data_IF_097110880441
#
_entry.id   IF_097110880441
#
_cell.length_a   1.000
_cell.length_b   1.000
_cell.length_c   1.000
_cell.angle_alpha   90.00
_cell.angle_beta   90.00
_cell.angle_gamma   90.00
#
_symmetry.space_group_name_H-M   'P 1'
#
loop_
_entity.id
_entity.type
_entity.pdbx_description
1 polymer ?
#
# COMPACT_ATOMS: atom_id res chain seq x y z
N UNK A 1 38.30 61.01 35.50
CA UNK A 1 38.18 61.25 34.21
C UNK A 1 38.09 59.38 34.03
N UNK A 2 36.47 58.62 34.22
CA UNK A 2 36.31 57.39 34.31
C UNK A 2 35.92 57.07 32.85
N UNK A 3 36.62 55.92 32.29
CA UNK A 3 36.76 55.53 31.14
C UNK A 3 35.94 54.35 31.28
N UNK A 4 34.55 54.39 30.87
CA UNK A 4 33.57 53.44 30.69
C UNK A 4 33.67 52.80 29.20
N UNK A 5 34.67 51.27 29.06
CA UNK A 5 34.62 50.22 28.28
C UNK A 5 33.01 49.86 28.30
N UNK A 6 32.48 49.99 27.17
CA UNK A 6 31.20 49.43 26.97
C UNK A 6 31.70 47.82 26.43
N UNK A 7 31.09 46.66 26.98
CA UNK A 7 31.48 45.34 25.70
C UNK A 7 30.81 45.50 25.27
N UNK A 8 31.48 45.17 23.87
CA UNK A 8 30.35 45.17 22.23
C UNK A 8 30.20 43.43 22.21
N UNK A 9 28.84 43.10 22.63
CA UNK A 9 28.28 41.62 23.13
C UNK A 9 28.29 41.11 21.49
N UNK A 10 29.11 40.40 20.59
CA UNK A 10 28.89 39.69 19.44
C UNK A 10 27.52 38.99 19.20
N UNK A 11 26.82 38.94 19.13
CA UNK A 11 25.77 38.12 18.81
C UNK A 11 26.49 36.98 17.65
N UNK A 12 26.82 35.74 17.91
CA UNK A 12 26.87 34.69 16.62
C UNK A 12 25.27 34.27 16.63
N UNK A 13 24.84 34.84 15.49
CA UNK A 13 23.76 34.05 15.13
C UNK A 13 23.96 32.55 14.27
N UNK A 14 24.09 31.50 15.21
CA UNK A 14 23.92 30.19 14.74
C UNK A 14 23.14 30.08 13.65
N UNK A 15 23.57 29.49 12.27
CA UNK A 15 22.71 28.81 11.29
C UNK A 15 21.50 28.07 11.79
N UNK A 16 20.57 28.39 11.71
CA UNK A 16 18.77 27.64 12.11
C UNK A 16 19.02 26.50 11.42
N UNK A 17 19.78 25.12 10.96
CA UNK A 17 19.34 24.06 10.15
C UNK A 17 18.02 23.70 9.95
N UNK A 18 16.78 24.33 9.29
CA UNK A 18 15.71 23.91 9.36
C UNK A 18 15.95 22.45 8.99
N UNK A 19 15.19 21.52 9.57
CA UNK A 19 14.64 20.36 9.62
C UNK A 19 14.22 20.16 8.15
N UNK A 20 14.68 18.66 7.01
CA UNK A 20 14.12 19.06 6.33
C UNK A 20 12.16 18.22 6.59
N UNK A 21 11.89 18.90 5.25
CA UNK A 21 10.24 18.53 5.48
C UNK A 21 9.89 16.87 5.52
N UNK A 22 9.13 16.35 5.86
CA UNK A 22 8.98 14.86 6.02
C UNK A 22 7.62 14.85 5.24
N UNK A 23 7.69 13.80 4.68
CA UNK A 23 6.48 13.22 3.48
C UNK A 23 6.14 11.36 4.27
N UNK A 24 5.35 11.48 5.41
CA UNK A 24 4.41 10.09 5.41
C UNK A 24 3.64 9.00 4.72
N UNK A 25 4.06 7.82 4.11
CA UNK A 25 3.54 7.13 3.13
C UNK A 25 3.36 5.88 3.99
N UNK A 26 1.91 5.57 4.11
CA UNK A 26 1.43 4.51 4.67
C UNK A 26 1.38 3.45 3.16
N UNK A 27 2.23 2.48 4.28
CA UNK A 27 2.04 1.08 3.08
C UNK A 27 2.36 -0.13 3.79
N UNK A 28 2.36 -1.06 2.94
CA UNK A 28 2.50 -3.01 3.61
C UNK A 28 4.03 -3.05 3.33
N UNK A 29 4.05 -4.49 4.45
CA UNK A 29 4.98 -4.88 4.81
C UNK A 29 5.87 -5.23 3.32
N UNK A 30 5.82 -5.98 2.54
CA UNK A 30 6.63 -6.78 2.01
C UNK A 30 7.07 -5.53 0.74
N UNK A 31 6.23 -3.63 0.63
CA UNK A 31 6.80 -3.31 -0.18
C UNK A 31 7.67 -2.67 0.72
N UNK A 32 7.57 -2.09 2.18
CA UNK A 32 8.85 -1.23 3.09
C UNK A 32 10.27 -2.29 3.15
N UNK A 33 9.90 -3.69 3.59
CA UNK A 33 11.25 -4.73 3.53
C UNK A 33 12.10 -4.83 2.47
N UNK A 34 13.35 -5.24 3.50
CA UNK A 34 14.60 -4.97 2.78
C UNK A 34 14.94 -5.61 1.31
N UNK A 35 14.19 -6.65 1.09
CA UNK A 35 13.96 -6.78 0.46
C UNK A 35 13.30 -6.56 -1.34
N UNK A 36 11.96 -5.22 -0.57
CA UNK A 36 11.38 -4.88 -1.23
C UNK A 36 11.81 -4.05 -1.90
N UNK A 37 10.64 -3.15 -2.80
CA UNK A 37 10.85 -1.70 -3.75
C UNK A 37 11.07 -0.58 -3.15
N UNK A 38 10.81 -0.92 -1.14
CA UNK A 38 10.47 0.41 -0.89
C UNK A 38 11.71 1.72 -0.66
N UNK A 39 13.09 0.24 -0.09
CA UNK A 39 14.30 1.05 0.24
C UNK A 39 14.42 1.66 -0.49
N UNK A 40 14.96 1.48 -2.25
CA UNK A 40 15.37 1.71 -2.97
C UNK A 40 14.63 3.37 -3.39
N UNK A 41 13.34 2.89 -3.68
CA UNK A 41 12.48 4.26 -3.80
C UNK A 41 12.98 5.26 -2.99
N UNK A 42 12.98 5.06 -1.64
CA UNK A 42 13.08 6.20 -0.64
C UNK A 42 14.57 6.42 -0.22
N UNK A 43 15.14 5.82 -1.29
CA UNK A 43 16.51 6.26 -1.61
C UNK A 43 16.66 7.37 -2.35
N UNK A 44 15.86 6.96 -3.73
CA UNK A 44 15.69 8.05 -4.73
C UNK A 44 14.89 9.09 -4.98
N UNK A 45 14.04 9.16 -4.19
CA UNK A 45 13.00 9.93 -3.66
C UNK A 45 13.30 11.28 -3.14
N UNK A 46 13.99 10.69 -1.80
CA UNK A 46 15.04 11.76 -0.49
C UNK A 46 16.37 12.55 -1.84
N UNK A 47 16.70 11.93 -2.25
CA UNK A 47 17.54 12.82 -3.29
C UNK A 47 17.24 13.52 -3.96
N UNK A 48 16.20 13.34 -4.55
CA UNK A 48 14.97 14.27 -5.38
C UNK A 48 14.73 15.82 -5.10
N UNK A 49 13.56 15.18 -3.60
CA UNK A 49 13.03 16.27 -3.44
C UNK A 49 13.50 16.88 -1.70
N UNK A 50 14.92 16.58 -1.57
CA UNK A 50 15.34 17.58 -0.40
C UNK A 50 14.49 17.30 1.14
N UNK A 51 13.78 16.07 1.12
CA UNK A 51 12.98 15.47 1.96
C UNK A 51 13.33 14.07 2.73
N UNK A 52 12.86 13.93 3.62
CA UNK A 52 12.63 12.64 4.16
C UNK A 52 11.26 11.88 3.98
N UNK A 53 11.18 10.82 3.62
CA UNK A 53 10.29 9.93 3.15
C UNK A 53 10.56 9.37 4.10
N UNK A 54 9.37 9.09 5.11
CA UNK A 54 8.59 7.89 6.38
C UNK A 54 7.68 7.02 5.60
N UNK A 55 8.28 5.69 5.94
CA UNK A 55 7.29 4.69 5.18
C UNK A 55 7.21 3.87 6.69
N UNK A 56 5.42 3.94 6.63
CA UNK A 56 4.85 3.36 7.68
C UNK A 56 4.15 2.08 7.62
N UNK A 57 4.84 1.21 7.52
CA UNK A 57 4.32 -0.58 6.97
C UNK A 57 3.49 -0.71 7.97
N UNK A 58 1.89 -1.48 7.19
CA UNK A 58 1.20 -2.26 8.12
C UNK A 58 0.98 -3.64 7.15
N UNK A 59 -0.16 -4.55 7.97
CA UNK A 59 0.19 -5.70 7.11
C UNK A 59 0.14 -6.31 5.94
N UNK A 60 -1.33 -5.30 5.04
CA UNK A 60 -1.71 -5.63 3.86
C UNK A 60 -2.66 -4.54 3.24
N UNK A 61 -2.94 -4.11 2.38
CA UNK A 61 -3.78 -3.06 1.91
C UNK A 61 -5.03 -2.74 1.88
N UNK A 62 -5.80 -4.20 2.57
CA UNK A 62 -6.74 -4.04 3.32
C UNK A 62 -6.78 -3.26 5.00
N UNK A 63 -5.68 -3.60 5.64
CA UNK A 63 -5.65 -3.19 6.50
C UNK A 63 -4.98 -1.76 6.36
N UNK A 64 -4.69 -1.40 5.83
CA UNK A 64 -3.83 -0.12 5.11
C UNK A 64 -5.70 1.01 5.00
N UNK A 65 -6.29 0.14 4.20
CA UNK A 65 -7.61 0.81 4.36
C UNK A 65 -8.36 0.97 6.05
N UNK A 66 -8.92 0.01 6.60
CA UNK A 66 -9.23 0.08 7.73
C UNK A 66 -8.27 0.85 9.09
N UNK A 67 -7.03 1.10 8.85
CA UNK A 67 -6.33 2.44 9.67
C UNK A 67 -6.76 3.56 9.52
N UNK A 68 -6.74 3.82 7.77
CA UNK A 68 -7.19 4.94 7.08
C UNK A 68 -8.29 5.57 7.84
N UNK A 69 -9.80 4.95 7.57
CA UNK A 69 -10.70 5.21 7.98
C UNK A 69 -11.19 5.04 9.50
N UNK A 70 -10.09 4.24 10.72
CA UNK A 70 -9.98 4.97 11.63
C UNK A 70 -9.66 5.68 11.88
N UNK A 71 -8.89 6.34 11.56
CA UNK A 71 -7.62 7.80 11.98
C UNK A 71 -8.71 9.11 11.12
N UNK A 72 -9.46 8.76 10.37
CA UNK A 72 -9.98 9.92 8.86
C UNK A 72 -9.42 10.74 9.01
N UNK A 73 -9.96 11.76 9.29
CA UNK A 73 -9.18 13.54 9.05
C UNK A 73 -7.59 13.63 10.11
N UNK A 74 -7.68 12.95 11.04
CA UNK A 74 -6.54 12.58 11.71
C UNK A 74 -5.30 12.34 11.38
N UNK A 75 -5.14 11.09 10.18
CA UNK A 75 -4.34 10.64 9.53
C UNK A 75 -2.99 11.26 9.87
N UNK A 76 -1.99 10.59 9.61
CA UNK A 76 -0.69 11.45 9.16
C UNK A 76 -0.41 10.79 8.19
N UNK A 77 -0.92 10.27 7.36
CA UNK A 77 -0.34 9.91 6.08
C UNK A 77 -0.64 10.87 5.35
N UNK A 78 0.18 10.90 4.36
CA UNK A 78 0.59 12.25 3.63
C UNK A 78 0.05 11.39 1.98
N UNK A 79 0.54 10.04 1.47
CA UNK A 79 0.38 9.09 0.82
C UNK A 79 -0.13 7.83 1.26
N UNK A 80 -1.03 7.49 0.37
CA UNK A 80 -1.20 5.54 0.92
C UNK A 80 -0.78 4.76 -0.69
N UNK A 81 -0.01 3.95 -0.25
CA UNK A 81 0.48 2.88 -1.67
C UNK A 81 0.43 1.62 -0.39
N UNK A 82 -0.88 1.03 -1.88
CA UNK A 82 -0.97 -0.26 -1.57
C UNK A 82 -2.54 -0.81 -1.42
N UNK A 83 -3.53 0.48 -1.86
CA UNK A 83 -4.83 -0.35 -2.18
C UNK A 83 -4.37 -0.92 -3.53
N UNK A 84 -5.51 -1.70 -4.01
CA UNK A 84 -6.07 -2.70 -5.12
C UNK A 84 -7.44 -2.02 -5.57
N UNK A 85 -7.64 -2.12 -6.69
CA UNK A 85 -9.09 -1.84 -7.34
C UNK A 85 -10.06 -2.51 -6.51
N UNK A 86 -10.25 -3.48 -5.85
CA UNK A 86 -11.11 -4.16 -5.42
C UNK A 86 -11.63 -3.07 -3.79
N UNK A 87 -10.29 -2.38 -3.43
CA UNK A 87 -10.90 -1.39 -2.54
C UNK A 87 -11.00 -0.22 -2.89
N UNK A 88 -10.62 0.62 -4.15
CA UNK A 88 -11.01 1.61 -4.48
C UNK A 88 -12.70 2.94 -4.27
N UNK A 89 -13.52 1.71 -4.45
CA UNK A 89 -14.47 2.40 -3.79
C UNK A 89 -14.80 2.50 -2.72
N UNK A 90 -14.59 1.80 -1.80
CA UNK A 90 -14.13 1.60 -0.25
C UNK A 90 -13.77 2.59 0.38
N UNK A 91 -12.48 2.86 -0.72
CA UNK A 91 -11.49 3.75 -0.01
C UNK A 91 -11.74 5.99 -0.41
N UNK A 92 -12.79 5.71 -1.50
CA UNK A 92 -13.19 6.86 -1.96
C UNK A 92 -14.50 7.83 -0.97
N UNK A 93 -15.43 6.95 -0.31
CA UNK A 93 -16.47 7.11 0.65
C UNK A 93 -16.25 7.84 1.83
N UNK A 94 -15.05 7.96 2.62
CA UNK A 94 -14.70 8.87 3.53
C UNK A 94 -14.52 10.09 3.13
N UNK A 95 -14.11 10.49 1.48
CA UNK A 95 -13.86 11.46 1.36
C UNK A 95 -12.54 12.06 1.54
N UNK A 96 -11.31 11.10 1.72
CA UNK A 96 -10.29 11.54 2.79
C UNK A 96 -8.70 11.80 1.46
N UNK A 97 -9.32 11.34 -0.22
CA UNK A 97 -8.44 11.60 -0.97
C UNK A 97 -8.68 12.48 -1.70
N UNK A 98 -8.21 13.12 -2.29
CA UNK A 98 -7.73 14.55 -3.43
C UNK A 98 -7.10 14.07 -4.68
N UNK A 99 -7.50 14.55 -5.86
CA UNK A 99 -7.47 14.24 -7.14
C UNK A 99 -5.71 14.39 -7.34
N UNK A 100 -5.27 13.08 -7.75
CA UNK A 100 -3.74 13.55 -7.64
C UNK A 100 -2.61 14.16 -8.87
N UNK A 101 -3.58 14.54 -10.19
CA UNK A 101 -2.92 15.29 -11.34
C UNK A 101 -1.71 14.84 -11.63
N UNK A 102 -1.78 13.37 -12.04
CA UNK A 102 -0.99 12.48 -12.17
C UNK A 102 -1.42 12.28 -14.04
N UNK A 103 -0.31 12.57 -14.73
CA UNK A 103 -0.79 12.35 -16.30
C UNK A 103 -0.91 10.47 -16.28
N UNK A 104 -1.94 9.37 -16.42
CA UNK A 104 -1.49 8.49 -16.78
C UNK A 104 -1.89 7.95 -18.13
N UNK A 105 -1.53 8.66 -18.85
CA UNK A 105 -2.23 8.35 -20.76
C UNK A 105 -1.10 7.43 -20.78
N UNK A 106 -0.20 7.64 -20.75
CA UNK A 106 1.24 6.26 -20.95
C UNK A 106 1.11 5.44 -20.45
N UNK A 107 0.34 4.87 -19.41
CA UNK A 107 0.29 3.29 -18.83
C UNK A 107 -0.39 2.47 -19.45
N UNK A 108 0.05 1.36 -19.52
CA UNK A 108 -0.01 0.62 -20.18
C UNK A 108 -0.76 -0.97 -19.60
N UNK A 109 -1.81 -0.66 -18.73
CA UNK A 109 -2.32 -1.44 -18.26
C UNK A 109 -3.84 -2.08 -18.74
N UNK A 110 -3.79 -3.30 -18.80
CA UNK A 110 -4.86 -4.21 -19.16
C UNK A 110 -6.23 -3.54 -18.63
N UNK A 111 -7.09 -3.20 -19.79
CA UNK A 111 -8.73 -2.34 -19.29
C UNK A 111 -8.16 -0.75 -19.23
N UNK A 112 -6.97 -0.54 -19.89
CA UNK A 112 -7.01 1.41 -19.32
C UNK A 112 -7.11 1.80 -17.64
N UNK A 113 -6.72 2.86 -17.44
CA UNK A 113 -7.55 3.54 -16.51
C UNK A 113 -7.87 4.60 -16.44
N UNK A 114 -8.99 4.93 -15.54
CA UNK A 114 -9.63 6.10 -15.97
C UNK A 114 -9.80 6.62 -14.05
N UNK A 115 -9.73 6.37 -13.27
CA UNK A 115 -9.40 7.20 -11.95
C UNK A 115 -8.54 8.34 -11.70
N UNK A 116 -8.99 9.67 -11.60
CA UNK A 116 -8.08 10.93 -11.03
C UNK A 116 -7.40 10.58 -9.85
N UNK A 117 -8.02 10.04 -8.61
CA UNK A 117 -7.42 10.02 -7.24
C UNK A 117 -6.78 8.83 -7.01
N UNK A 118 -6.50 7.91 -7.67
CA UNK A 118 -5.86 6.71 -7.51
C UNK A 118 -4.90 6.97 -8.56
N UNK A 119 -3.73 6.64 -8.72
CA UNK A 119 -2.40 6.31 -9.60
C UNK A 119 -1.87 4.47 -9.87
N UNK A 120 -1.95 4.04 -10.67
CA UNK A 120 -1.48 2.54 -10.43
C UNK A 120 0.19 2.57 -10.78
N UNK A 121 0.85 1.73 -9.84
CA UNK A 121 2.06 1.55 -10.01
C UNK A 121 2.30 0.54 -10.11
N UNK A 122 1.83 -0.79 -10.11
CA UNK A 122 2.08 -1.91 -10.77
C UNK A 122 0.69 -2.57 -11.11
N UNK A 123 0.52 -4.01 -11.50
CA UNK A 123 -0.40 -4.62 -12.09
C UNK A 123 -0.11 -5.81 -11.90
N UNK A 124 -1.56 -6.53 -11.17
CA UNK A 124 -0.95 -8.44 -11.11
C UNK A 124 -2.08 -9.09 -10.99
N UNK A 125 -2.34 -10.53 -11.04
CA UNK A 125 -3.04 -10.91 -11.15
C UNK A 125 -3.20 -12.23 -9.78
N UNK A 126 -4.30 -12.51 -9.41
CA UNK A 126 -4.28 -13.60 -7.98
C UNK A 126 -4.10 -15.33 -8.76
N UNK A 127 -3.17 -15.67 -8.04
CA UNK A 127 -3.60 -17.47 -8.46
C UNK A 127 -2.97 -18.26 -7.79
N UNK A 128 -3.73 -18.98 -7.40
CA UNK A 128 -3.07 -20.29 -6.26
C UNK A 128 -1.52 -20.77 -7.11
N UNK A 129 -0.63 -20.94 -5.89
CA UNK A 129 1.12 -21.14 -5.82
C UNK A 129 0.94 -22.73 -5.45
N UNK A 130 1.59 -23.41 -5.80
CA UNK A 130 2.23 -25.21 -5.78
C UNK A 130 3.25 -25.55 -5.37
N UNK A 131 3.65 -26.53 -4.26
CA UNK A 131 4.60 -27.30 -4.58
C UNK A 131 4.95 -28.02 -6.07
N UNK A 132 5.13 -27.76 -6.86
CA UNK A 132 5.13 -29.00 -8.09
C UNK A 132 5.96 -30.30 -7.53
N UNK A 133 6.99 -30.34 -6.60
CA UNK A 133 7.57 -31.53 -5.92
C UNK A 133 6.63 -32.56 -5.32
N UNK A 134 5.57 -32.19 -4.76
CA UNK A 134 4.67 -32.42 -3.88
C UNK A 134 3.42 -32.65 -4.14
N UNK A 135 2.62 -31.56 -5.10
CA UNK A 135 1.42 -32.05 -5.96
C UNK A 135 1.49 -32.38 -7.27
N UNK A 136 1.78 -33.17 -7.62
CA UNK A 136 1.77 -33.65 -9.52
C UNK A 136 0.54 -33.23 -10.27
N UNK A 137 -0.83 -33.10 -9.89
CA UNK A 137 -1.94 -33.51 -10.28
C UNK A 137 -2.60 -32.04 -9.27
N UNK A 138 -2.47 -30.73 -9.57
CA UNK A 138 -3.02 -29.46 -8.82
C UNK A 138 -4.18 -29.67 -9.38
N UNK A 139 -5.31 -29.06 -8.91
CA UNK A 139 -7.00 -28.52 -9.21
C UNK A 139 -6.10 -27.49 -10.21
N UNK A 140 -6.95 -27.28 -11.43
CA UNK A 140 -7.42 -26.97 -12.69
C UNK A 140 -8.85 -25.48 -12.55
N UNK A 141 -9.14 -25.56 -11.68
CA UNK A 141 -10.21 -24.82 -11.34
C UNK A 141 -10.70 -24.16 -9.53
N UNK A 142 -11.48 -23.11 -9.44
CA UNK A 142 -12.59 -23.60 -8.07
C UNK A 142 -12.65 -24.65 -7.82
N UNK A 143 -13.90 -25.14 -8.88
CA UNK A 143 -14.34 -25.71 -8.83
C UNK A 143 -14.13 -27.46 -8.60
N UNK A 144 -13.17 -27.61 -9.36
CA UNK A 144 -12.51 -28.94 -9.24
C UNK A 144 -11.64 -28.38 -7.71
N UNK A 145 -11.36 -27.42 -7.21
CA UNK A 145 -10.62 -27.76 -5.73
C UNK A 145 -11.77 -27.76 -4.78
N UNK A 146 -13.33 -27.52 -4.65
CA UNK A 146 -13.77 -27.74 -3.88
C UNK A 146 -14.48 -28.96 -4.00
N UNK A 147 -15.38 -29.47 -5.25
CA UNK A 147 -15.97 -30.40 -5.58
C UNK A 147 -14.84 -31.57 -5.20
N UNK A 148 -13.68 -31.49 -5.01
CA UNK A 148 -12.84 -32.70 -5.25
C UNK A 148 -13.07 -33.96 -3.70
N UNK A 149 -12.63 -35.10 -3.72
CA UNK A 149 -12.77 -35.93 -2.66
C UNK A 149 -11.26 -35.93 -2.23
N UNK A 150 -10.13 -35.22 -2.63
CA UNK A 150 -8.98 -34.92 -2.72
C UNK A 150 -8.62 -34.41 -1.42
N UNK A 151 -7.93 -34.64 -0.34
CA UNK A 151 -7.11 -34.13 0.75
C UNK A 151 -5.88 -32.94 0.83
N UNK A 152 -6.56 -31.82 -0.17
CA UNK A 152 -5.63 -30.96 -0.36
C UNK A 152 -5.70 -30.38 1.10
N UNK A 153 -4.51 -29.42 0.71
CA UNK A 153 -4.23 -28.35 2.05
C UNK A 153 -4.17 -27.04 1.24
N UNK A 154 -4.94 -26.24 1.62
CA UNK A 154 -4.97 -24.76 0.90
C UNK A 154 -5.00 -23.75 2.00
N UNK A 155 -3.85 -22.61 1.55
CA UNK A 155 -3.46 -21.97 2.82
C UNK A 155 -4.68 -20.97 2.52
N UNK A 156 -5.02 -20.22 2.78
CA UNK A 156 -5.93 -19.15 3.08
C UNK A 156 -5.76 -17.75 3.85
N UNK A 157 -5.62 -16.72 3.00
CA UNK A 157 -4.96 -15.38 4.17
C UNK A 157 -6.61 -14.96 4.57
N UNK A 158 -6.87 -13.82 5.92
CA UNK A 158 -8.15 -13.77 6.40
C UNK A 158 -8.12 -11.92 5.24
N UNK A 159 -9.38 -12.15 4.71
CA UNK A 159 -9.77 -11.05 3.62
C UNK A 159 -10.17 -9.88 4.67
N UNK A 160 -10.14 -9.95 5.54
CA UNK A 160 -10.55 -8.93 6.54
C UNK A 160 -8.96 -7.83 6.62
N UNK A 161 -8.20 -8.36 6.47
CA UNK A 161 -7.03 -7.76 6.36
C UNK A 161 -5.51 -7.96 5.50
N UNK A 162 -6.13 -8.69 4.88
CA UNK A 162 -5.33 -9.58 3.97
C UNK A 162 -5.59 -9.32 1.92
N UNK A 163 -5.56 -7.93 1.31
CA UNK A 163 -5.45 -8.14 -0.42
C UNK A 163 -5.91 -9.58 -0.97
N UNK A 164 -4.85 -10.05 -0.94
CA UNK A 164 -5.34 -11.82 -1.60
C UNK A 164 -6.60 -12.45 -0.94
N UNK A 165 -6.23 -12.53 0.59
CA UNK A 165 -7.74 -12.92 1.12
C UNK A 165 -9.08 -12.23 0.49
N UNK A 166 -9.03 -11.24 0.40
CA UNK A 166 -10.04 -10.67 -0.05
C UNK A 166 -10.31 -11.02 -1.86
N UNK A 167 -9.21 -10.79 -2.38
CA UNK A 167 -9.30 -11.17 -3.47
C UNK A 167 -10.00 -12.60 -4.17
N UNK A 168 -9.48 -13.79 -2.97
CA UNK A 168 -10.03 -14.90 -3.06
C UNK A 168 -11.76 -15.31 -2.70
N UNK A 169 -12.03 -14.67 -1.87
CA UNK A 169 -13.46 -14.79 -1.73
C UNK A 169 -14.23 -14.40 -2.42
N UNK A 170 -13.95 -12.78 -3.06
CA UNK A 170 -14.20 -12.13 -4.53
C UNK A 170 -14.51 -12.97 -5.48
N UNK A 171 -13.33 -13.69 -5.79
CA UNK A 171 -12.84 -14.87 -6.77
C UNK A 171 -14.22 -16.05 -6.90
N UNK A 172 -14.33 -16.49 -5.77
CA UNK A 172 -15.10 -17.49 -4.95
C UNK A 172 -17.00 -17.30 -5.04
N UNK A 173 -16.75 -16.05 -4.88
CA UNK A 173 -18.33 -15.49 -4.93
C UNK A 173 -18.59 -15.41 -6.37
N UNK A 174 -17.49 -14.97 -7.36
CA UNK A 174 -18.16 -14.93 -9.33
C UNK A 174 -18.37 -16.49 -8.98
N UNK A 175 -17.29 -17.33 -8.72
CA UNK A 175 -17.64 -18.39 -9.53
C UNK A 175 -19.03 -19.13 -8.58
N UNK A 176 -19.03 -19.13 -7.66
CA UNK A 176 -20.16 -19.85 -6.61
C UNK A 176 -21.52 -19.33 -6.11
N UNK A 177 -21.12 -17.99 -5.90
CA UNK A 177 -22.42 -17.42 -6.03
C UNK A 177 -22.97 -17.75 -4.31
N UNK A 178 -24.19 -17.44 -4.25
CA UNK A 178 -24.69 -17.72 -2.87
C UNK A 178 -24.21 -18.93 -1.79
N UNK A 179 -23.48 -19.79 -2.88
CA UNK A 179 -22.87 -20.91 -1.77
C UNK A 179 -21.37 -20.58 -1.48
N UNK A 180 -21.33 -19.71 -2.06
CA UNK A 180 -19.70 -19.56 -1.82
C UNK A 180 -19.62 -19.52 -0.20
N UNK A 181 -20.75 -19.63 1.26
CA UNK A 181 -20.12 -20.00 2.63
C UNK A 181 -19.89 -21.25 2.35
N UNK A 182 -20.37 -22.22 1.91
CA UNK A 182 -20.03 -23.48 2.43
C UNK A 182 -18.84 -24.46 1.09
N UNK A 183 -18.32 -23.61 0.07
CA UNK A 183 -17.34 -23.58 -0.41
C UNK A 183 -16.19 -23.49 -0.19
#
# INVERSE_FOLDING_TARGET
MLNKILPLLLLVAAPAFAAKPTLTVYTYDSFSADWGPGPAIKKAFEAECDCQLKLVALEDGVSLLNRLRMEGKNSKADVILGLDNNLLQAAEKPGLFTASHVDTSKLSLPGGWHNSTFVPYDYGYFAFVYDKTKLANPPKSLKELVDSDQNWKVIYQDPRTSTPGLGLLLWMQKVFGDDTPQA
#
